data_IF_635786622198
#
_entry.id   IF_635786622198
#
_cell.length_a   1.000
_cell.length_b   1.000
_cell.length_c   1.000
_cell.angle_alpha   90.00
_cell.angle_beta   90.00
_cell.angle_gamma   90.00
#
_symmetry.space_group_name_H-M   'P 1'
#
loop_
_entity.id
_entity.type
_entity.pdbx_description
1 polymer ?
#
# COMPACT_ATOMS: atom_id res chain seq x y z
N UNK A 1 3.94 12.43 25.57
CA UNK A 1 2.83 12.74 24.07
C UNK A 1 3.78 11.64 23.04
N UNK A 2 2.55 10.65 22.85
CA UNK A 2 3.35 9.66 21.98
C UNK A 2 3.82 10.36 20.69
N UNK A 3 4.72 9.56 20.08
CA UNK A 3 5.06 9.90 18.69
C UNK A 3 4.55 8.90 17.85
N UNK A 4 3.79 9.23 17.03
CA UNK A 4 3.55 8.83 15.57
C UNK A 4 4.57 7.75 15.00
N UNK A 5 4.14 6.37 15.28
CA UNK A 5 5.27 5.57 14.37
C UNK A 5 4.93 5.84 12.55
N UNK A 6 5.24 5.56 11.45
CA UNK A 6 4.96 5.88 10.03
C UNK A 6 6.12 4.67 9.55
N UNK A 7 4.89 3.91 8.64
CA UNK A 7 5.63 3.31 7.72
C UNK A 7 5.26 3.15 6.96
N UNK A 8 6.40 3.64 5.06
CA UNK A 8 5.83 3.52 3.81
C UNK A 8 6.22 2.22 3.66
N UNK A 9 5.63 2.40 2.60
CA UNK A 9 5.46 0.95 1.47
C UNK A 9 5.95 1.38 0.54
N UNK A 10 7.04 1.08 0.18
CA UNK A 10 7.99 1.69 -0.86
C UNK A 10 8.48 1.13 -2.00
N UNK A 11 8.50 1.46 -3.09
CA UNK A 11 8.96 0.51 -4.76
C UNK A 11 9.73 1.89 -5.04
N UNK A 12 11.05 1.66 -4.77
CA UNK A 12 12.14 2.43 -5.34
C UNK A 12 12.01 2.88 -6.95
N UNK A 13 11.48 2.32 -7.87
CA UNK A 13 11.59 2.14 -8.92
C UNK A 13 9.99 3.03 -9.81
N UNK A 14 9.44 3.23 -8.81
CA UNK A 14 8.11 4.13 -9.08
C UNK A 14 8.31 5.09 -8.77
N UNK A 15 7.66 6.00 -9.89
CA UNK A 15 7.73 7.06 -9.39
C UNK A 15 6.99 8.14 -8.30
N UNK A 16 5.94 7.39 -8.41
CA UNK A 16 4.72 8.02 -7.08
C UNK A 16 5.24 7.59 -5.86
N UNK A 17 6.07 6.61 -5.65
CA UNK A 17 6.34 6.21 -4.74
C UNK A 17 7.84 6.87 -4.00
N UNK A 18 9.03 7.28 -5.27
CA UNK A 18 10.01 8.49 -4.70
C UNK A 18 9.05 9.86 -4.71
N UNK A 19 8.54 10.02 -5.10
CA UNK A 19 7.72 11.49 -4.96
C UNK A 19 6.95 11.56 -3.47
N UNK A 20 6.62 10.68 -2.62
CA UNK A 20 5.97 10.16 -1.44
C UNK A 20 7.05 10.02 -0.28
N UNK A 21 8.49 9.44 -0.52
CA UNK A 21 9.53 9.44 -0.18
C UNK A 21 9.90 10.43 0.21
N UNK A 22 10.15 11.75 -1.12
CA UNK A 22 10.61 12.74 -0.83
C UNK A 22 9.68 13.77 -0.43
N UNK A 23 8.53 13.95 -0.29
CA UNK A 23 7.46 14.20 0.61
C UNK A 23 7.46 13.97 1.78
N UNK A 24 7.73 12.70 2.33
CA UNK A 24 8.15 12.85 3.42
C UNK A 24 9.57 13.28 4.28
N UNK A 25 10.03 13.47 3.87
CA UNK A 25 11.43 13.48 3.82
C UNK A 25 11.53 15.04 3.96
N UNK A 26 10.91 15.52 2.99
CA UNK A 26 10.86 17.24 3.10
C UNK A 26 10.32 18.34 4.68
N UNK A 27 9.38 16.80 4.86
CA UNK A 27 8.04 17.36 6.32
C UNK A 27 8.88 16.92 7.05
N UNK A 28 10.17 16.56 7.03
CA UNK A 28 10.77 15.91 8.38
C UNK A 28 10.17 14.99 9.22
N UNK A 29 9.32 14.17 8.47
CA UNK A 29 8.54 12.75 8.94
C UNK A 29 9.56 12.17 9.50
N UNK A 30 9.21 11.12 10.84
CA UNK A 30 10.23 9.69 11.12
C UNK A 30 9.26 8.79 10.39
N UNK A 31 9.76 8.01 9.54
CA UNK A 31 9.36 6.78 9.16
C UNK A 31 10.03 5.76 8.75
N UNK A 32 9.68 4.70 8.60
CA UNK A 32 10.63 3.06 8.09
C UNK A 32 9.87 3.20 6.58
N UNK A 33 11.03 2.68 5.62
CA UNK A 33 10.46 2.08 4.73
C UNK A 33 10.38 0.38 4.58
N UNK A 34 9.83 0.42 4.10
CA UNK A 34 9.43 -1.41 4.01
C UNK A 34 8.97 -1.55 2.29
N UNK A 35 10.44 -2.26 1.25
CA UNK A 35 9.84 -1.97 0.51
C UNK A 35 9.20 -4.07 0.39
N UNK A 36 8.17 -3.38 -0.24
CA UNK A 36 6.73 -4.61 0.39
C UNK A 36 7.05 -5.87 -0.97
N UNK A 37 7.84 -5.14 -2.00
CA UNK A 37 8.32 -5.94 -3.11
C UNK A 37 9.49 -7.43 -2.72
N UNK A 38 9.91 -7.04 -1.72
CA UNK A 38 11.12 -7.84 -1.56
C UNK A 38 10.55 -8.46 0.20
N UNK A 39 9.66 -7.87 0.98
CA UNK A 39 9.50 -8.06 2.09
C UNK A 39 8.12 -7.78 1.95
N UNK A 40 7.40 -8.55 1.65
CA UNK A 40 6.05 -8.52 1.39
C UNK A 40 4.82 -8.64 3.10
N UNK A 41 3.65 -7.64 2.67
CA UNK A 41 2.77 -7.76 3.95
C UNK A 41 1.99 -9.32 4.43
N UNK A 42 1.78 -9.45 5.22
CA UNK A 42 0.77 -10.63 6.11
C UNK A 42 0.04 -10.44 5.55
N UNK A 43 -0.90 -11.50 4.86
CA UNK A 43 -2.66 -11.22 4.59
C UNK A 43 -3.26 -10.11 5.55
N UNK A 44 -3.27 -10.30 7.18
CA UNK A 44 -3.56 -9.80 8.28
C UNK A 44 -3.14 -8.41 7.75
N UNK A 45 -2.07 -7.80 8.09
CA UNK A 45 -0.92 -6.80 6.99
C UNK A 45 -1.95 -6.10 6.16
N UNK A 46 -2.19 -6.46 5.20
CA UNK A 46 -3.07 -6.13 4.09
C UNK A 46 -4.37 -6.17 4.13
N UNK A 47 -5.05 -6.95 5.12
CA UNK A 47 -6.51 -6.88 5.45
C UNK A 47 -6.58 -5.33 5.98
N UNK A 48 -6.01 -5.22 7.13
CA UNK A 48 -5.93 -3.96 7.64
C UNK A 48 -5.47 -2.88 7.58
N UNK A 49 -4.72 -2.94 6.30
CA UNK A 49 -4.49 -1.59 5.55
C UNK A 49 -5.63 -1.36 4.74
N UNK A 50 -6.33 -2.31 3.96
CA UNK A 50 -7.39 -2.06 3.18
C UNK A 50 -8.74 -1.61 3.52
N UNK A 51 -9.02 -1.90 5.21
CA UNK A 51 -9.67 -1.60 6.01
C UNK A 51 -9.64 -0.53 6.38
N UNK A 52 -8.39 0.17 6.75
CA UNK A 52 -8.40 1.51 6.84
C UNK A 52 -8.44 2.93 5.88
N UNK A 53 -8.04 1.77 4.53
CA UNK A 53 -7.83 2.86 3.21
C UNK A 53 -9.34 2.94 3.07
N UNK A 54 -10.68 2.46 3.50
CA UNK A 54 -11.92 1.75 2.67
C UNK A 54 -12.02 1.27 1.38
N UNK A 55 -11.18 0.41 1.14
CA UNK A 55 -10.99 -0.07 0.29
C UNK A 55 -11.19 -1.17 0.14
N UNK A 56 -11.87 -2.34 -0.76
CA UNK A 56 -12.10 -4.02 -1.43
C UNK A 56 -10.47 -4.07 -2.01
N UNK A 57 -10.29 -5.24 -1.76
CA UNK A 57 -8.49 -5.62 -2.29
C UNK A 57 -8.91 -5.77 -4.07
N UNK A 58 -9.86 -5.62 -4.75
CA UNK A 58 -9.83 -5.56 -6.09
C UNK A 58 -9.88 -3.92 -6.58
N UNK A 59 -10.14 -3.27 -5.82
CA UNK A 59 -10.15 -1.46 -5.90
C UNK A 59 -8.72 -1.42 -5.88
N UNK A 60 -7.63 -2.06 -5.23
CA UNK A 60 -6.37 -1.61 -4.64
C UNK A 60 -5.35 -2.44 -5.69
N UNK A 61 -5.91 -3.46 -6.92
CA UNK A 61 -5.19 -4.14 -7.37
C UNK A 61 -4.59 -3.68 -8.29
N UNK A 62 -3.81 -3.75 -8.83
CA UNK A 62 -2.78 -2.96 -10.62
C UNK A 62 -3.30 -4.25 -11.26
N UNK A 63 -4.54 -4.21 -11.96
CA UNK A 63 -5.35 -4.74 -12.59
C UNK A 63 -3.87 -4.67 -13.99
N UNK A 64 -3.47 -4.01 -14.51
CA UNK A 64 -2.60 -3.79 -15.98
C UNK A 64 -1.48 -4.73 -15.54
N UNK A 65 -0.83 -5.18 -14.25
CA UNK A 65 0.68 -5.76 -14.53
C UNK A 65 -0.06 -7.68 -14.98
N UNK A 66 1.24 -7.65 -15.73
CA UNK A 66 0.74 -9.27 -15.82
C UNK A 66 0.61 -10.25 -15.34
N UNK A 67 1.22 -10.24 -14.21
CA UNK A 67 0.77 -10.98 -13.06
C UNK A 67 -0.92 -11.05 -12.77
N UNK A 68 -1.34 -10.22 -12.64
CA UNK A 68 -2.50 -10.27 -12.71
C UNK A 68 -3.67 -10.94 -14.06
N UNK A 69 -2.91 -10.87 -15.38
CA UNK A 69 -3.58 -11.82 -16.29
C UNK A 69 -3.32 -13.28 -16.29
N UNK A 70 -1.93 -13.13 -15.89
CA UNK A 70 -1.55 -14.38 -15.63
C UNK A 70 -2.38 -15.25 -14.71
N UNK A 71 -2.94 -14.05 -13.22
CA UNK A 71 -3.48 -15.76 -12.51
C UNK A 71 -5.10 -15.36 -12.70
N UNK A 72 -5.57 -14.77 -13.82
CA UNK A 72 -6.76 -14.43 -14.33
C UNK A 72 -7.51 -13.73 -13.35
N UNK A 73 -6.99 -12.13 -12.81
CA UNK A 73 -7.92 -11.85 -11.51
C UNK A 73 -9.52 -11.12 -12.35
N UNK A 74 -9.27 -11.06 -13.58
CA UNK A 74 -10.88 -10.45 -13.84
C UNK A 74 -11.70 -11.33 -13.98
N UNK A 75 -11.33 -12.91 -13.98
CA UNK A 75 -12.38 -14.11 -13.56
C UNK A 75 -12.84 -14.54 -12.47
N UNK A 76 -11.46 -14.20 -11.39
CA UNK A 76 -11.65 -14.24 -10.06
C UNK A 76 -12.89 -13.33 -9.49
N UNK A 77 -14.01 -14.49 -8.84
CA UNK A 77 -14.91 -13.99 -7.70
C UNK A 77 -14.67 -13.22 -6.96
N UNK A 78 -15.14 -12.06 -6.69
CA UNK A 78 -14.53 -11.13 -5.39
C UNK A 78 -15.33 -11.66 -4.32
N UNK A 79 -14.08 -12.43 -3.94
CA UNK A 79 -13.99 -12.95 -2.73
C UNK A 79 -12.76 -12.42 -1.81
N UNK A 80 -12.84 -11.48 -0.78
CA UNK A 80 -12.21 -10.69 0.17
C UNK A 80 -10.29 -11.45 0.29
N UNK A 81 -10.51 -12.93 0.68
CA UNK A 81 -9.80 -13.63 1.10
C UNK A 81 -8.63 -14.15 -0.28
N UNK A 82 -9.65 -14.35 -1.21
CA UNK A 82 -8.94 -15.16 -2.41
C UNK A 82 -7.96 -14.06 -3.02
N UNK A 83 -8.49 -12.63 -3.19
CA UNK A 83 -7.58 -11.48 -3.46
C UNK A 83 -6.43 -11.06 -2.74
N UNK A 84 -6.57 -10.92 -1.82
CA UNK A 84 -5.62 -10.75 -0.86
C UNK A 84 -4.92 -11.66 -0.13
N UNK A 85 -5.10 -13.04 -0.68
CA UNK A 85 -3.73 -14.17 -0.72
C UNK A 85 -2.84 -14.12 -2.30
N UNK A 86 -3.72 -13.83 -3.34
CA UNK A 86 -3.26 -13.51 -4.45
C UNK A 86 -2.41 -12.25 -4.13
N UNK A 87 -2.71 -11.21 -3.71
CA UNK A 87 -1.58 -9.81 -3.52
C UNK A 87 -0.48 -10.09 -2.85
N UNK A 88 -0.76 -11.00 -1.98
CA UNK A 88 0.11 -11.43 -0.83
C UNK A 88 1.14 -11.96 -1.30
N UNK A 89 1.08 -13.34 -2.08
CA UNK A 89 2.12 -13.97 -2.94
C UNK A 89 2.65 -13.34 -4.15
N UNK A 90 1.55 -12.36 -4.79
CA UNK A 90 2.46 -11.62 -5.81
C UNK A 90 2.26 -10.05 -5.69
N UNK A 91 3.20 -9.47 -4.82
CA UNK A 91 3.16 -7.96 -4.10
C UNK A 91 3.04 -6.82 -5.20
N UNK A 92 3.75 -6.99 -6.01
CA UNK A 92 3.45 -6.32 -6.94
C UNK A 92 1.83 -6.03 -7.54
N UNK A 93 0.99 -6.67 -7.46
CA UNK A 93 -0.38 -6.18 -7.38
C UNK A 93 -0.67 -5.56 -6.90
N UNK A 94 -0.12 -4.58 -5.84
CA UNK A 94 -0.55 -3.91 -4.58
C UNK A 94 -0.45 -2.87 -5.52
N UNK A 95 -1.08 -1.42 -5.20
CA UNK A 95 -0.58 -0.02 -5.59
C UNK A 95 -0.13 0.23 -4.28
N UNK A 96 0.71 1.46 -4.93
CA UNK A 96 1.54 2.10 -4.54
C UNK A 96 2.08 3.70 -4.65
N UNK A 97 2.26 4.42 -3.78
CA UNK A 97 2.81 4.23 -2.38
C UNK A 97 1.50 4.03 -1.27
N UNK A 98 1.77 3.43 -0.33
CA UNK A 98 0.81 3.62 1.06
C UNK A 98 1.71 3.59 2.30
N UNK A 99 1.12 4.65 3.26
CA UNK A 99 1.46 5.26 4.04
C UNK A 99 0.57 4.43 5.13
N UNK A 100 0.99 3.81 6.42
CA UNK A 100 0.84 3.51 7.15
C UNK A 100 0.79 3.94 8.83
N UNK A 101 0.22 4.44 9.61
CA UNK A 101 -0.04 4.79 11.38
C UNK A 101 0.83 3.55 12.07
N UNK A 102 0.95 3.62 13.06
CA UNK A 102 0.64 2.63 13.95
C UNK A 102 -0.59 2.85 14.79
N UNK A 103 -1.24 3.47 14.81
CA UNK A 103 -2.43 3.68 15.17
C UNK A 103 -3.72 2.87 13.76
N UNK A 104 -3.41 2.39 12.93
CA UNK A 104 -4.55 2.16 12.52
C UNK A 104 -4.50 2.62 11.44
N UNK A 105 -4.40 3.87 11.10
CA UNK A 105 -4.76 4.69 9.72
C UNK A 105 -3.70 4.16 8.36
N UNK A 106 -4.46 4.74 7.75
CA UNK A 106 -3.62 4.16 6.34
C UNK A 106 -3.90 5.89 5.09
N UNK A 107 -3.46 5.68 3.97
CA UNK A 107 -3.25 6.67 2.77
C UNK A 107 -2.55 6.05 1.67
N UNK A 108 -3.04 5.98 0.72
CA UNK A 108 -2.63 6.00 -0.90
C UNK A 108 -2.07 7.27 -1.13
N UNK A 109 -1.18 7.26 -1.50
CA UNK A 109 -0.23 8.29 -1.84
C UNK A 109 -1.02 8.52 -3.42
N UNK A 110 -1.72 8.38 -4.06
CA UNK A 110 -2.36 8.77 -5.03
C UNK A 110 -3.72 9.34 -5.01
N UNK A 111 -3.86 10.90 -5.11
CA UNK A 111 -3.18 12.03 -5.08
C UNK A 111 -1.88 11.95 -3.65
N UNK A 112 -1.18 12.70 -3.88
CA UNK A 112 0.02 12.91 -2.88
C UNK A 112 -0.58 13.19 -1.85
N UNK A 113 -1.82 14.14 -2.11
CA UNK A 113 -2.24 14.88 -1.30
C UNK A 113 -2.39 13.84 0.02
N UNK A 114 -2.88 12.73 -0.11
CA UNK A 114 -3.60 12.27 0.88
C UNK A 114 -2.43 11.56 1.74
N UNK A 115 -1.33 11.49 1.26
CA UNK A 115 -0.21 11.19 2.21
C UNK A 115 -0.35 12.55 3.07
N UNK A 116 -0.01 14.02 2.65
CA UNK A 116 -0.31 14.78 3.67
C UNK A 116 -1.23 15.06 4.59
N UNK A 117 -2.19 14.98 4.00
CA UNK A 117 -3.18 14.90 5.05
C UNK A 117 -2.81 13.54 6.27
N UNK A 118 -2.38 12.63 6.21
CA UNK A 118 -2.82 12.02 7.19
C UNK A 118 -1.61 12.14 8.35
N UNK A 119 -0.46 13.22 7.66
CA UNK A 119 1.09 14.21 8.61
C UNK A 119 -0.11 15.06 9.12
N UNK A 120 -0.69 15.40 8.89
CA UNK A 120 -1.57 16.72 9.90
C UNK A 120 -2.12 16.35 10.95
#
# INVERSE_FOLDING_TARGET
>A
MRRMTLQLWHNPRCSKSRQAKALLDARGADYTERRYLEDPPTEDELDAVLTALGLEPWDLARMNEPAARELGLRELPHDRGDWIAAMVEHPILIERPILVTDDGRAALGRPPEAIEALLD
#
